data_IF_666638157439
#
_entry.id   IF_666638157439
#
_cell.length_a   1.000
_cell.length_b   1.000
_cell.length_c   1.000
_cell.angle_alpha   90.00
_cell.angle_beta   90.00
_cell.angle_gamma   90.00
#
_symmetry.space_group_name_H-M   'P 1'
#
loop_
_entity.id
_entity.type
_entity.pdbx_description
1 polymer ?
#
# COMPACT_ATOMS: atom_id res chain seq x y z
N UNK A 1 -2.34 -7.44 24.20
CA UNK A 1 -1.71 -7.44 23.80
C UNK A 1 -0.97 -5.81 23.38
N UNK A 2 0.20 -5.54 22.57
CA UNK A 2 1.02 -4.08 22.49
C UNK A 2 0.33 -3.87 21.57
N UNK A 3 -0.59 -2.52 21.33
CA UNK A 3 -1.38 -2.09 19.87
C UNK A 3 -0.21 -1.56 18.81
N UNK A 4 1.60 -2.16 19.06
CA UNK A 4 2.34 -1.65 18.25
C UNK A 4 2.51 -2.37 17.49
N UNK A 5 2.19 -4.10 17.73
CA UNK A 5 2.43 -5.19 17.29
C UNK A 5 1.48 -5.27 15.93
N UNK A 6 0.45 -4.20 15.59
CA UNK A 6 -0.72 -4.32 14.87
C UNK A 6 -0.14 -3.19 13.79
N UNK A 7 0.46 -2.81 14.10
CA UNK A 7 0.87 -1.87 12.66
C UNK A 7 1.71 -2.67 11.92
N UNK A 8 0.95 -2.39 10.76
CA UNK A 8 1.75 -2.92 9.32
C UNK A 8 3.29 -3.00 9.27
N UNK A 9 3.60 -1.65 9.27
CA UNK A 9 5.21 -1.31 9.67
C UNK A 9 6.15 -1.61 10.66
N UNK A 10 5.24 -1.88 11.92
CA UNK A 10 6.28 -2.39 13.11
C UNK A 10 7.28 -4.09 12.58
N UNK A 11 7.80 -4.11 13.15
CA UNK A 11 8.57 -5.58 12.78
C UNK A 11 8.46 -6.29 13.99
N UNK A 12 7.90 -7.51 13.59
CA UNK A 12 6.90 -8.28 15.30
C UNK A 12 8.36 -9.14 16.01
N UNK A 13 9.97 -9.08 15.26
CA UNK A 13 10.66 -10.31 15.88
C UNK A 13 11.85 -8.77 16.72
N UNK A 14 11.52 -7.65 16.07
CA UNK A 14 12.96 -6.93 16.78
C UNK A 14 12.35 -5.56 18.16
N UNK A 15 12.82 -6.02 19.08
CA UNK A 15 12.15 -4.95 20.20
C UNK A 15 12.45 -3.75 20.17
N UNK A 16 12.08 -2.93 20.60
CA UNK A 16 12.09 -1.24 20.87
C UNK A 16 13.57 -0.95 21.46
N UNK A 17 14.36 0.06 20.95
CA UNK A 17 16.23 -0.07 21.22
C UNK A 17 16.44 1.51 21.46
N UNK A 18 17.26 2.00 22.24
CA UNK A 18 17.87 3.16 22.26
C UNK A 18 18.96 3.27 21.49
N UNK A 19 18.50 4.38 20.62
CA UNK A 19 20.14 4.86 19.36
C UNK A 19 21.19 5.24 20.07
N UNK A 20 22.58 4.40 19.64
CA UNK A 20 23.49 4.93 20.27
C UNK A 20 23.72 6.75 20.01
N UNK A 21 23.39 7.68 18.73
CA UNK A 21 23.37 8.52 18.55
C UNK A 21 22.81 9.40 19.34
N UNK A 22 21.88 8.66 20.40
CA UNK A 22 20.77 9.98 21.00
C UNK A 22 20.79 9.28 22.45
N UNK A 23 21.87 9.35 23.40
CA UNK A 23 21.96 8.50 25.01
C UNK A 23 21.17 8.79 25.81
N UNK A 24 19.93 9.77 25.65
CA UNK A 24 19.44 10.44 26.51
C UNK A 24 17.90 10.04 25.90
N UNK A 25 17.06 9.96 24.74
CA UNK A 25 15.50 9.67 24.55
C UNK A 25 14.81 7.91 25.00
N UNK A 26 13.94 8.38 25.17
CA UNK A 26 13.17 7.23 24.99
C UNK A 26 13.15 6.21 24.11
N UNK A 27 13.25 5.03 24.25
CA UNK A 27 12.88 3.54 23.32
C UNK A 27 12.38 4.35 22.25
N UNK A 28 13.04 3.66 20.87
CA UNK A 28 12.50 4.29 19.23
C UNK A 28 12.14 2.56 19.25
N UNK A 29 11.21 2.91 18.25
CA UNK A 29 10.07 1.78 17.77
C UNK A 29 10.93 1.00 16.33
N UNK A 30 10.85 -0.08 15.94
CA UNK A 30 12.01 -0.40 14.70
C UNK A 30 10.31 -0.65 13.62
N UNK A 31 10.41 -0.26 12.37
CA UNK A 31 9.57 -0.32 11.64
C UNK A 31 10.18 -0.73 10.28
N UNK A 32 9.37 -0.96 8.89
CA UNK A 32 9.77 -0.88 8.06
C UNK A 32 10.04 -0.13 7.10
N UNK A 33 11.60 -0.35 6.34
CA UNK A 33 12.04 1.20 5.84
C UNK A 33 10.43 1.88 4.81
N UNK A 34 10.29 1.02 4.37
CA UNK A 34 8.64 1.65 3.82
C UNK A 34 8.00 2.41 4.72
N UNK A 35 7.77 2.77 6.26
CA UNK A 35 7.05 3.87 6.59
C UNK A 35 7.37 5.29 6.55
N UNK A 36 7.01 5.97 5.78
CA UNK A 36 6.93 7.33 5.76
C UNK A 36 7.71 8.28 6.34
N UNK A 37 7.22 7.85 8.03
CA UNK A 37 7.39 8.71 9.09
C UNK A 37 8.67 7.79 10.04
N UNK A 38 9.26 6.90 9.22
CA UNK A 38 10.67 6.13 9.61
C UNK A 38 11.89 7.16 9.30
N UNK A 39 12.59 7.07 10.78
CA UNK A 39 13.83 7.60 11.06
C UNK A 39 14.61 6.75 11.01
N UNK A 40 16.14 6.44 10.13
CA UNK A 40 17.16 5.49 10.69
C UNK A 40 18.18 6.30 12.07
N UNK A 41 17.96 5.34 12.94
CA UNK A 41 19.44 5.04 13.94
C UNK A 41 20.17 4.22 13.38
N UNK A 42 20.99 4.40 14.52
CA UNK A 42 22.29 3.77 14.58
C UNK A 42 22.16 2.87 15.76
N UNK A 43 22.31 1.73 15.68
CA UNK A 43 22.12 0.66 16.29
C UNK A 43 23.07 -0.26 16.93
N UNK A 44 23.27 -0.86 18.00
CA UNK A 44 24.72 -0.77 18.88
C UNK A 44 25.12 -2.47 18.09
N UNK A 45 24.04 -3.38 17.77
CA UNK A 45 24.43 -4.44 16.97
C UNK A 45 23.29 -5.45 16.40
N UNK A 46 23.26 -5.76 15.25
CA UNK A 46 24.87 -4.83 14.46
C UNK A 46 24.86 -3.34 14.15
N UNK A 47 26.18 -3.38 14.16
CA UNK A 47 26.30 -2.18 14.07
C UNK A 47 26.25 -1.18 12.77
N UNK A 48 24.54 -1.02 12.38
CA UNK A 48 23.82 -0.55 11.44
C UNK A 48 22.74 0.33 11.65
N UNK A 49 22.28 0.90 10.74
CA UNK A 49 21.00 1.99 10.54
C UNK A 49 19.51 0.96 10.67
N UNK A 50 18.66 1.02 11.40
CA UNK A 50 17.69 0.75 11.85
C UNK A 50 16.41 1.99 11.51
N UNK A 51 15.40 1.51 10.15
CA UNK A 51 14.46 2.29 10.50
C UNK A 51 13.40 2.48 12.03
N UNK A 52 13.47 3.12 12.38
CA UNK A 52 12.60 3.18 13.81
C UNK A 52 11.70 4.62 13.41
N UNK A 53 10.52 5.05 14.46
CA UNK A 53 9.85 6.05 15.07
C UNK A 53 10.53 6.37 16.42
N UNK A 54 10.07 7.69 16.58
CA UNK A 54 10.72 8.01 18.53
C UNK A 54 9.27 7.92 19.11
N UNK A 55 8.37 7.44 18.22
CA UNK A 55 6.62 7.89 18.88
C UNK A 55 6.09 7.08 19.14
N UNK A 56 5.35 6.31 19.72
CA UNK A 56 4.06 4.96 19.49
C UNK A 56 3.16 5.69 18.63
N UNK A 57 2.99 6.35 19.02
CA UNK A 57 1.46 6.95 18.75
C UNK A 57 1.59 7.57 17.33
N UNK A 58 2.99 7.45 16.47
CA UNK A 58 2.71 8.24 15.13
C UNK A 58 2.93 7.16 14.68
N UNK A 59 2.42 5.88 15.01
CA UNK A 59 1.86 4.71 13.98
C UNK A 59 0.31 4.79 13.67
N UNK A 60 -0.54 5.27 15.31
CA UNK A 60 -2.01 4.95 14.75
C UNK A 60 -2.55 6.45 14.01
N UNK A 61 -2.00 7.16 13.62
CA UNK A 61 -2.01 8.36 12.50
C UNK A 61 -1.28 8.16 11.14
N UNK A 62 -0.46 6.79 10.81
CA UNK A 62 -0.21 6.05 10.03
C UNK A 62 -1.37 6.02 8.34
N UNK A 63 -1.44 6.20 7.49
CA UNK A 63 -2.27 5.92 6.40
C UNK A 63 -2.24 4.68 5.87
N UNK A 64 -0.94 3.86 6.39
CA UNK A 64 -1.39 2.47 6.38
C UNK A 64 -1.56 1.33 7.81
N UNK A 65 -2.07 2.27 8.84
CA UNK A 65 -2.81 1.74 9.70
C UNK A 65 -3.84 0.61 9.44
N UNK A 66 -3.58 -0.39 9.02
CA UNK A 66 -5.03 -1.36 8.29
C UNK A 66 -5.92 -1.39 9.23
N UNK A 67 -6.62 -0.60 9.29
CA UNK A 67 -8.14 -0.95 9.57
C UNK A 67 -8.38 -2.86 9.56
N UNK A 68 -8.41 -2.96 11.46
CA UNK A 68 -8.80 -4.37 11.34
C UNK A 68 -10.19 -4.95 10.17
N UNK A 69 -10.63 -3.82 10.08
CA UNK A 69 -12.36 -3.99 9.31
C UNK A 69 -11.54 -4.85 7.89
N UNK A 70 -10.43 -4.40 7.29
CA UNK A 70 -9.74 -5.08 6.70
C UNK A 70 -8.33 -6.11 6.32
N UNK A 71 -8.86 -6.91 7.52
CA UNK A 71 -7.92 -7.83 7.24
C UNK A 71 -8.81 -9.20 7.39
N UNK A 72 -8.52 -10.05 6.82
CA UNK A 72 -9.18 -11.68 6.56
C UNK A 72 -8.00 -13.08 7.22
N UNK A 73 -8.51 -13.82 7.80
CA UNK A 73 -7.86 -14.77 8.55
C UNK A 73 -8.49 -15.92 7.40
N UNK A 74 -7.28 -16.48 7.04
CA UNK A 74 -7.41 -17.82 6.65
C UNK A 74 -6.81 -18.70 6.98
N UNK A 75 -7.92 -19.76 6.67
CA UNK A 75 -7.28 -21.29 7.67
C UNK A 75 -7.38 -21.89 6.37
N UNK A 76 -6.22 -23.22 6.90
CA UNK A 76 -5.93 -24.75 6.09
C UNK A 76 -5.45 -25.57 6.68
N UNK A 77 -6.33 -26.78 7.00
CA UNK A 77 -5.58 -27.40 8.00
C UNK A 77 -5.39 -26.68 9.14
N UNK A 78 -3.76 -26.82 9.50
CA UNK A 78 -3.49 -26.31 10.76
C UNK A 78 -2.81 -25.13 10.65
N UNK A 79 -2.64 -24.94 9.32
CA UNK A 79 -2.02 -23.90 8.52
C UNK A 79 -2.96 -22.02 9.42
N UNK A 80 -2.79 -21.35 9.56
CA UNK A 80 -3.61 -20.18 9.71
C UNK A 80 -2.61 -18.82 9.41
N UNK A 81 -3.19 -17.86 9.03
CA UNK A 81 -2.73 -16.50 8.05
C UNK A 81 -3.61 -15.35 8.29
N UNK A 82 -3.00 -14.49 8.54
CA UNK A 82 -3.90 -12.86 9.15
C UNK A 82 -3.37 -12.51 7.78
N UNK A 83 -3.87 -11.61 7.08
CA UNK A 83 -3.82 -10.87 5.48
C UNK A 83 -4.41 -9.65 5.57
N UNK A 84 -3.73 -9.16 5.04
CA UNK A 84 -4.27 -7.37 4.75
C UNK A 84 -4.81 -7.21 3.40
N UNK A 85 -5.73 -6.80 3.31
CA UNK A 85 -6.75 -6.55 1.99
C UNK A 85 -5.61 -5.63 1.01
N UNK A 86 -5.58 -4.46 1.53
CA UNK A 86 -4.73 -3.60 1.01
C UNK A 86 -3.39 -4.00 -0.16
N UNK A 87 -2.82 -4.77 0.99
CA UNK A 87 -1.01 -5.35 0.82
C UNK A 87 -1.44 -6.47 -0.02
N UNK A 88 -2.51 -6.58 -0.96
CA UNK A 88 -2.54 -7.60 -1.95
C UNK A 88 -2.16 -6.95 -3.54
N UNK A 89 -2.32 -5.85 -3.01
CA UNK A 89 -1.40 -5.48 -4.58
C UNK A 89 0.51 -5.04 -4.95
N UNK A 90 0.66 -5.68 -3.09
CA UNK A 90 2.71 -6.04 -3.54
C UNK A 90 2.76 -7.33 -3.32
N UNK A 91 2.08 -7.85 -3.57
CA UNK A 91 2.14 -9.51 -3.83
C UNK A 91 2.09 -9.69 -5.39
N UNK A 92 3.55 -10.48 -5.68
CA UNK A 92 3.15 -11.08 -7.02
C UNK A 92 2.24 -12.21 -7.37
N UNK A 93 2.24 -11.79 -9.05
CA UNK A 93 0.84 -12.56 -9.14
C UNK A 93 0.93 -14.04 -9.23
N UNK A 94 2.56 -14.74 -9.19
CA UNK A 94 2.37 -16.30 -9.12
C UNK A 94 1.99 -16.51 -6.94
N UNK A 95 2.47 -15.60 -6.47
CA UNK A 95 1.93 -15.59 -5.00
C UNK A 95 0.58 -15.43 -4.29
N UNK A 96 -0.09 -14.68 -5.43
CA UNK A 96 -1.45 -14.10 -5.07
C UNK A 96 -2.39 -15.62 -5.59
N UNK A 97 -1.76 -15.87 -6.46
CA UNK A 97 -2.70 -17.57 -7.14
C UNK A 97 -2.64 -18.36 -6.01
N UNK A 98 -1.27 -18.38 -5.42
CA UNK A 98 -1.95 -19.64 -4.40
C UNK A 98 -1.80 -19.10 -2.93
N UNK A 99 -2.43 -18.14 -3.05
CA UNK A 99 -2.70 -17.52 -1.61
C UNK A 99 -4.38 -17.67 -2.13
N UNK A 100 -5.24 -17.33 -3.30
CA UNK A 100 -6.50 -17.13 -3.42
C UNK A 100 -6.31 -18.68 -3.77
N UNK A 101 -6.17 -19.88 -4.07
CA UNK A 101 -5.85 -21.22 -3.79
C UNK A 101 -6.25 -21.53 -2.79
N UNK A 102 -5.52 -21.24 -2.23
CA UNK A 102 -5.56 -21.44 -0.21
C UNK A 102 -6.65 -21.04 0.47
N UNK A 103 -7.31 -19.67 0.42
CA UNK A 103 -8.68 -19.34 0.83
C UNK A 103 -9.64 -20.29 0.35
N UNK A 104 -9.65 -20.35 -0.75
CA UNK A 104 -10.86 -21.76 -1.69
C UNK A 104 -10.57 -23.12 -1.66
N UNK A 105 -9.47 -23.59 -0.79
CA UNK A 105 -9.26 -25.15 -0.42
C UNK A 105 -10.11 -25.39 0.59
N UNK A 106 -10.34 -25.01 1.57
CA UNK A 106 -11.19 -25.13 2.56
C UNK A 106 -12.51 -24.00 2.93
N UNK A 107 -13.42 -23.86 1.95
CA UNK A 107 -14.29 -22.24 1.86
C UNK A 107 -15.58 -22.77 2.90
N UNK A 108 -15.71 -24.09 3.67
CA UNK A 108 -16.33 -23.28 4.88
C UNK A 108 -15.83 -22.86 6.22
N UNK A 109 -14.83 -22.68 5.97
CA UNK A 109 -13.27 -22.31 7.23
C UNK A 109 -13.60 -20.81 7.21
N UNK A 110 -13.31 -20.83 5.76
CA UNK A 110 -12.99 -19.61 5.46
C UNK A 110 -14.18 -18.89 4.86
N UNK A 111 -15.50 -19.14 4.42
CA UNK A 111 -16.79 -18.55 4.12
C UNK A 111 -16.42 -16.79 4.91
N UNK A 112 -16.69 -16.28 5.87
CA UNK A 112 -16.21 -14.86 6.25
C UNK A 112 -14.99 -14.46 5.39
N UNK A 113 -14.42 -14.68 5.15
CA UNK A 113 -12.95 -14.25 4.88
C UNK A 113 -13.21 -14.19 3.14
N UNK A 114 -13.93 -14.90 2.53
CA UNK A 114 -13.97 -15.18 0.86
C UNK A 114 -15.22 -13.93 0.55
N UNK A 115 -15.70 -14.12 1.43
CA UNK A 115 -17.28 -12.51 1.52
C UNK A 115 -16.30 -11.34 1.97
N UNK A 116 -15.63 -11.15 2.61
CA UNK A 116 -14.79 -9.97 2.70
C UNK A 116 -13.76 -9.40 1.49
N UNK A 117 -13.16 -10.47 1.27
CA UNK A 117 -12.33 -10.50 0.06
C UNK A 117 -12.88 -9.98 -1.23
N UNK A 118 -14.31 -10.57 -1.55
CA UNK A 118 -14.60 -10.46 -2.51
C UNK A 118 -15.61 -8.39 -2.82
N UNK A 119 -16.23 -8.46 -1.40
CA UNK A 119 -16.59 -7.28 -1.23
C UNK A 119 -15.49 -6.04 -1.16
N UNK A 120 -14.07 -6.43 -0.72
CA UNK A 120 -13.52 -5.74 -0.81
C UNK A 120 -12.82 -5.58 -2.45
N UNK A 121 -12.62 -6.63 -3.01
CA UNK A 121 -12.21 -6.54 -4.75
C UNK A 121 -12.68 -5.30 -5.30
N UNK A 122 -14.81 -5.92 -5.36
CA UNK A 122 -15.12 -5.14 -5.84
C UNK A 122 -15.25 -3.65 -5.57
N UNK A 123 -14.90 -2.97 -4.27
CA UNK A 123 -15.26 -1.75 -3.82
C UNK A 123 -13.52 -1.42 -4.22
N UNK A 124 -12.46 -1.79 -4.38
CA UNK A 124 -11.00 -1.71 -4.71
C UNK A 124 -11.01 -1.34 -5.94
N UNK A 125 -12.00 -2.05 -7.33
CA UNK A 125 -12.05 -1.91 -8.21
C UNK A 125 -12.83 -0.29 -8.43
N UNK A 126 -13.97 0.04 -8.38
CA UNK A 126 -14.91 0.80 -8.91
C UNK A 126 -13.84 2.29 -8.07
N UNK A 127 -13.39 2.29 -6.99
CA UNK A 127 -12.60 3.20 -6.08
C UNK A 127 -11.66 3.65 -7.13
N UNK A 128 -10.72 2.51 -7.28
CA UNK A 128 -9.59 3.14 -8.18
C UNK A 128 -9.96 3.30 -9.81
N UNK A 129 -11.17 2.86 -10.27
CA UNK A 129 -11.58 3.10 -11.13
C UNK A 129 -11.91 5.23 -11.29
N UNK A 130 -12.94 5.12 -10.21
CA UNK A 130 -12.99 6.70 -9.90
C UNK A 130 -12.15 7.58 -10.04
N UNK A 131 -11.17 7.01 -9.32
CA UNK A 131 -9.86 7.89 -8.92
C UNK A 131 -9.09 8.06 -10.33
N UNK A 132 -8.81 6.72 -11.38
CA UNK A 132 -8.67 7.15 -12.51
C UNK A 132 -9.48 8.19 -13.37
N UNK A 133 -10.69 7.88 -12.98
CA UNK A 133 -11.72 9.24 -13.80
C UNK A 133 -11.45 10.61 -13.36
N UNK A 134 -10.97 11.04 -11.82
CA UNK A 134 -10.72 12.16 -11.62
C UNK A 134 -9.44 12.74 -12.18
N UNK A 135 -8.72 11.72 -12.09
CA UNK A 135 -7.33 12.31 -12.24
C UNK A 135 -7.29 12.15 -13.89
N UNK A 136 -7.77 11.92 -14.75
CA UNK A 136 -8.12 11.76 -16.11
C UNK A 136 -8.81 13.28 -16.52
N UNK A 137 -9.84 13.63 -15.75
CA UNK A 137 -10.47 15.16 -15.84
C UNK A 137 -9.38 15.87 -14.75
N UNK A 138 -8.76 16.32 -14.39
CA UNK A 138 -7.72 17.12 -13.41
C UNK A 138 -6.40 17.39 -15.10
N UNK A 139 -6.22 16.33 -15.29
CA UNK A 139 -5.27 16.23 -16.61
C UNK A 139 -6.21 17.23 -17.20
N UNK A 140 -7.21 16.73 -18.32
CA UNK A 140 -7.98 17.26 -19.30
C UNK A 140 -7.91 18.87 -19.16
N UNK A 141 -8.43 18.99 -17.51
CA UNK A 141 -9.19 20.76 -16.99
C UNK A 141 -7.52 21.38 -16.63
N UNK A 142 -6.78 20.58 -16.65
CA UNK A 142 -5.30 21.61 -16.08
C UNK A 142 -3.87 21.45 -17.14
N UNK A 143 -4.37 20.56 -17.62
CA UNK A 143 -3.14 20.56 -18.80
C UNK A 143 -3.27 22.07 -19.87
N UNK A 144 -1.76 22.34 -20.09
CA UNK A 144 -1.75 23.45 -20.76
C UNK A 144 -0.95 23.36 -21.91
N UNK A 145 -0.76 23.23 -23.26
CA UNK A 145 -0.44 23.06 -24.44
C UNK A 145 1.32 24.54 -24.29
N UNK A 146 2.38 24.43 -24.58
CA UNK A 146 3.76 24.69 -24.62
C UNK A 146 3.58 25.61 -25.32
N UNK A 147 3.00 25.06 -26.98
CA UNK A 147 4.07 25.49 -28.29
C UNK A 147 3.61 27.28 -28.34
N UNK A 148 2.38 27.33 -28.15
CA UNK A 148 2.05 28.56 -28.12
C UNK A 148 2.26 29.49 -27.11
N UNK A 149 2.84 29.19 -25.48
CA UNK A 149 3.04 29.78 -24.91
C UNK A 149 4.76 30.59 -24.87
N UNK A 150 5.27 29.67 -25.52
CA UNK A 150 6.79 29.97 -25.70
C UNK A 150 7.07 31.46 -26.78
N UNK A 151 6.23 32.19 -26.83
CA UNK A 151 5.94 33.68 -27.54
C UNK A 151 5.32 34.44 -26.52
N UNK A 152 5.37 33.93 -25.68
CA UNK A 152 4.16 34.97 -24.41
C UNK A 152 4.51 34.73 -23.12
N UNK A 153 5.19 34.00 -22.75
CA UNK A 153 5.68 33.28 -21.24
C UNK A 153 7.22 32.89 -21.10
N UNK A 154 7.42 33.82 -20.42
CA UNK A 154 9.46 33.56 -19.75
C UNK A 154 9.50 32.30 -19.68
N UNK A 155 10.85 32.23 -19.67
CA UNK A 155 11.03 30.73 -19.75
C UNK A 155 11.04 30.00 -18.08
N UNK A 156 10.85 30.54 -17.42
CA UNK A 156 10.77 30.03 -15.83
C UNK A 156 9.03 30.07 -16.05
N UNK A 157 8.11 30.87 -16.52
CA UNK A 157 6.81 30.20 -16.52
C UNK A 157 6.99 28.97 -17.16
N UNK A 158 7.33 28.90 -18.49
CA UNK A 158 7.25 27.49 -19.17
C UNK A 158 7.64 26.87 -18.70
N UNK A 159 8.50 26.34 -17.95
CA UNK A 159 9.16 25.45 -17.03
C UNK A 159 8.05 24.76 -15.74
N UNK A 160 7.71 25.64 -15.48
CA UNK A 160 6.39 25.54 -14.41
C UNK A 160 5.53 24.91 -14.81
N UNK A 161 4.72 25.51 -16.13
CA UNK A 161 3.94 24.87 -16.86
C UNK A 161 4.36 23.69 -17.15
N UNK A 162 5.36 23.06 -17.73
CA UNK A 162 5.87 22.02 -18.07
C UNK A 162 5.64 20.52 -16.82
N UNK A 163 6.35 20.83 -15.79
CA UNK A 163 6.44 20.80 -14.52
C UNK A 163 5.32 19.91 -14.16
N UNK A 164 4.05 20.92 -14.36
CA UNK A 164 2.80 20.63 -13.44
C UNK A 164 1.95 19.90 -14.51
N UNK A 165 2.32 19.79 -15.87
CA UNK A 165 2.12 18.74 -16.61
C UNK A 165 2.46 17.84 -16.89
N UNK A 166 3.71 17.15 -16.03
CA UNK A 166 4.41 16.28 -16.26
C UNK A 166 3.59 15.65 -14.68
N UNK A 167 3.59 16.46 -13.86
CA UNK A 167 2.72 15.93 -12.55
C UNK A 167 1.53 15.38 -13.17
N UNK A 168 1.13 16.13 -13.67
CA UNK A 168 -0.44 15.29 -13.98
C UNK A 168 -0.99 13.98 -14.69
N UNK A 169 0.33 14.10 -15.93
CA UNK A 169 0.52 13.05 -16.74
C UNK A 169 1.06 11.90 -16.07
N UNK A 170 1.63 12.26 -14.83
CA UNK A 170 2.34 11.00 -14.15
C UNK A 170 1.19 10.54 -13.27
N UNK A 171 0.41 11.27 -12.56
CA UNK A 171 -1.23 10.64 -11.92
C UNK A 171 -2.22 10.26 -12.75
N UNK A 172 -2.33 10.54 -13.70
CA UNK A 172 -2.89 9.77 -14.46
C UNK A 172 -2.49 8.58 -14.68
N UNK A 173 -1.36 8.12 -15.15
CA UNK A 173 -0.74 7.36 -15.38
C UNK A 173 -0.62 5.77 -13.71
N UNK A 174 -0.15 6.73 -13.27
CA UNK A 174 -0.11 6.13 -12.07
C UNK A 174 -1.35 5.28 -11.40
N UNK A 175 -2.79 6.27 -11.39
CA UNK A 175 -4.20 5.58 -11.13
C UNK A 175 -4.32 4.64 -12.19
N UNK A 176 -3.94 4.79 -13.59
CA UNK A 176 -4.46 3.86 -14.46
C UNK A 176 -4.16 2.42 -13.80
N UNK A 177 -2.43 2.38 -13.76
CA UNK A 177 -2.06 1.10 -13.55
C UNK A 177 -2.16 1.06 -12.47
N UNK A 178 -3.11 1.26 -11.11
CA UNK A 178 -3.14 1.07 -9.91
C UNK A 178 -4.69 -0.04 -10.32
N UNK A 179 -5.41 0.86 -10.98
CA UNK A 179 -7.03 -0.11 -11.43
C UNK A 179 -6.52 -1.48 -12.08
N UNK A 180 -6.01 -0.82 -12.93
CA UNK A 180 -5.29 -2.41 -13.89
C UNK A 180 -4.78 -3.52 -12.85
N UNK A 181 -4.38 -2.80 -12.17
CA UNK A 181 -3.31 -4.18 -10.55
C UNK A 181 -4.52 -4.77 -10.47
N UNK A 182 -5.61 -3.99 -9.53
CA UNK A 182 -7.02 -4.23 -8.98
C UNK A 182 -7.52 -5.68 -10.31
N UNK A 183 -7.83 -4.74 -10.83
CA UNK A 183 -8.40 -5.89 -12.34
C UNK A 183 -7.90 -7.41 -12.32
N UNK A 184 -6.89 -7.40 -12.47
CA UNK A 184 -6.04 -8.28 -12.83
C UNK A 184 -6.35 -9.55 -11.67
N UNK A 185 -6.17 -8.68 -10.15
CA UNK A 185 -6.41 -9.45 -8.68
C UNK A 185 -7.54 -10.01 -8.71
N UNK A 186 -8.91 -9.20 -9.54
CA UNK A 186 -9.80 -9.60 -9.38
C UNK A 186 -10.56 -10.66 -10.38
N UNK A 187 -10.07 -10.51 -11.44
CA UNK A 187 -10.14 -11.70 -12.65
C UNK A 187 -9.08 -12.91 -11.86
N UNK A 188 -8.11 -13.28 -11.79
CA UNK A 188 -7.57 -14.09 -10.62
C UNK A 188 -8.77 -15.03 -9.69
N UNK A 189 -9.15 -14.03 -9.18
CA UNK A 189 -9.94 -14.50 -8.06
C UNK A 189 -11.29 -15.09 -9.16
N UNK A 190 -12.02 -14.34 -9.44
CA UNK A 190 -13.10 -14.92 -10.17
C UNK A 190 -12.76 -16.19 -11.44
N UNK A 191 -11.40 -16.24 -12.13
CA UNK A 191 -11.19 -17.49 -12.45
C UNK A 191 -11.18 -18.43 -11.69
N UNK A 192 -10.38 -18.19 -10.44
CA UNK A 192 -9.84 -19.36 -9.79
C UNK A 192 -11.50 -20.08 -8.51
N UNK A 193 -12.22 -18.97 -8.14
CA UNK A 193 -13.80 -19.43 -8.01
C UNK A 193 -14.31 -20.50 -8.92
N UNK A 194 -14.33 -20.07 -10.03
CA UNK A 194 -14.92 -20.43 -11.30
C UNK A 194 -14.27 -20.75 -12.29
N UNK A 195 -13.36 -22.16 -11.95
CA UNK A 195 -12.68 -22.64 -13.00
C UNK A 195 -13.33 -22.89 -14.52
N UNK A 196 -12.85 -22.02 -15.28
CA UNK A 196 -13.31 -22.02 -16.94
C UNK A 196 -13.28 -23.58 -17.48
N UNK A 197 -13.29 -24.60 -17.56
CA UNK A 197 -13.86 -26.01 -18.24
C UNK A 197 -13.35 -25.85 -19.53
#
# INVERSE_FOLDING_TARGET
MPKYNTCAHARPGLHPFTPIDLKDRDPVFPVAPCCKRAVSYKVAEPRSYLSAIPDRDRCESCPMFTDPDKLITVRSGDFRADIYLDRLLDLPVTNLRKLIKLILSDTWTNEAAIERLTAHLESAVEESKQAWKLASKDYVDGYKATDYLKSYCSKKQLAEITKNNKRLAARVKSAKALHGRWLKIQTIWNDTKHPMN
#
